data_IF_226907620082
#
_entry.id   IF_226907620082
#
_cell.length_a   1.000
_cell.length_b   1.000
_cell.length_c   1.000
_cell.angle_alpha   90.00
_cell.angle_beta   90.00
_cell.angle_gamma   90.00
#
_symmetry.space_group_name_H-M   'P 1'
#
loop_
_entity.id
_entity.type
_entity.pdbx_description
1 polymer ?
#
# COMPACT_ATOMS: atom_id res chain seq x y z
N UNK A 1 -0.23 -6.90 0.12
CA UNK A 1 -1.50 -7.71 -0.54
C UNK A 1 -2.08 -7.88 1.16
N UNK A 2 -2.02 -7.95 2.47
CA UNK A 2 -2.65 -7.91 3.46
C UNK A 2 -2.56 -6.40 4.17
N UNK A 3 -1.60 -5.48 3.89
CA UNK A 3 -1.55 -4.03 4.28
C UNK A 3 -2.99 -3.35 3.34
N UNK A 4 -3.89 -3.83 2.24
CA UNK A 4 -5.04 -3.16 2.01
C UNK A 4 -6.10 -3.97 2.52
N UNK A 5 -6.40 -4.87 2.98
CA UNK A 5 -7.11 -5.75 3.24
C UNK A 5 -7.50 -5.21 4.55
N UNK A 6 -6.57 -5.54 5.60
CA UNK A 6 -6.36 -4.48 7.06
C UNK A 6 -7.19 -3.28 7.04
N UNK A 7 -6.51 -2.10 5.79
CA UNK A 7 -7.06 -0.77 6.08
C UNK A 7 -7.92 -0.90 5.43
N UNK A 8 -9.15 -1.42 4.73
CA UNK A 8 -10.37 -1.71 4.35
C UNK A 8 -10.87 -2.37 6.00
N UNK A 9 -10.82 -3.41 6.54
CA UNK A 9 -11.47 -3.86 7.85
C UNK A 9 -11.47 -2.77 9.23
N UNK A 10 -9.94 -2.09 9.08
CA UNK A 10 -10.08 -1.21 10.09
C UNK A 10 -10.72 0.22 9.60
N UNK A 11 -11.18 0.57 8.45
CA UNK A 11 -12.23 1.72 8.16
C UNK A 11 -13.69 1.19 8.67
N UNK A 12 -14.09 -0.67 8.35
CA UNK A 12 -14.87 -0.81 8.81
C UNK A 12 -15.11 -0.72 9.83
N UNK A 13 -14.14 -0.85 10.58
CA UNK A 13 -14.35 -1.29 12.52
C UNK A 13 -14.57 -0.05 12.90
N UNK A 14 -14.17 0.95 12.48
CA UNK A 14 -14.19 2.54 12.70
C UNK A 14 -15.45 3.14 12.40
N UNK A 15 -16.55 2.53 11.80
CA UNK A 15 -17.88 2.97 11.06
C UNK A 15 -17.47 3.54 9.82
N UNK A 16 -16.48 3.67 9.03
CA UNK A 16 -16.72 4.73 8.03
C UNK A 16 -16.79 4.22 6.90
N UNK A 17 -17.16 4.62 6.00
CA UNK A 17 -17.83 3.92 4.58
C UNK A 17 -16.91 4.69 3.52
N UNK A 18 -16.74 4.07 2.81
CA UNK A 18 -15.62 4.19 1.62
C UNK A 18 -16.29 5.48 0.85
N UNK A 19 -17.40 6.01 0.42
CA UNK A 19 -17.73 7.07 0.03
C UNK A 19 -17.18 8.32 1.14
N UNK A 20 -17.37 8.32 2.27
CA UNK A 20 -16.74 9.29 3.54
C UNK A 20 -15.32 9.22 3.35
N UNK A 21 -14.41 8.46 2.99
CA UNK A 21 -13.01 8.84 2.88
C UNK A 21 -12.20 8.76 1.58
N UNK A 22 -13.07 9.28 0.54
CA UNK A 22 -13.15 9.06 -1.20
C UNK A 22 -12.78 10.38 -1.30
N UNK A 23 -11.32 10.70 -1.73
CA UNK A 23 -10.80 12.16 -2.15
C UNK A 23 -10.52 12.96 -0.59
N UNK A 24 -10.42 12.51 0.80
CA UNK A 24 -10.19 13.07 1.74
C UNK A 24 -9.15 13.89 2.17
N UNK A 25 -8.52 14.19 2.72
CA UNK A 25 -7.22 14.78 3.63
C UNK A 25 -6.57 13.46 4.18
N UNK A 26 -7.03 12.75 4.27
CA UNK A 26 -6.75 12.01 4.94
C UNK A 26 -4.89 11.11 4.54
N UNK A 27 -3.98 10.96 5.23
CA UNK A 27 -2.49 10.57 5.15
C UNK A 27 -2.73 9.13 6.00
N UNK A 28 -1.03 8.80 5.25
CA UNK A 28 -1.28 7.02 5.30
C UNK A 28 0.03 7.53 5.61
N UNK A 29 0.57 6.35 6.72
CA UNK A 29 1.83 6.39 7.13
C UNK A 29 2.38 4.90 7.76
N UNK A 30 2.91 4.32 6.71
CA UNK A 30 3.44 2.83 7.10
C UNK A 30 5.00 3.03 7.87
N UNK A 31 4.73 2.09 8.59
CA UNK A 31 6.47 1.19 8.78
C UNK A 31 6.47 -0.07 8.38
N UNK A 32 7.71 0.02 7.41
CA UNK A 32 7.97 -1.18 6.94
C UNK A 32 9.30 -1.19 7.08
N UNK A 33 10.32 -1.77 7.89
CA UNK A 33 11.49 -2.51 8.27
C UNK A 33 12.75 -3.71 6.90
N UNK A 34 11.75 -4.89 7.09
CA UNK A 34 12.16 -6.00 5.86
C UNK A 34 11.66 -5.84 4.51
N UNK A 35 12.29 -5.81 3.41
CA UNK A 35 11.75 -6.13 1.85
C UNK A 35 11.90 -7.20 1.63
N UNK A 36 11.70 -8.61 2.26
CA UNK A 36 12.35 -9.93 2.10
C UNK A 36 11.80 -10.51 1.01
N UNK A 37 10.39 -9.96 0.55
CA UNK A 37 9.43 -10.15 -1.06
C UNK A 37 10.43 -9.83 -2.45
N UNK A 38 10.98 -8.33 -2.03
CA UNK A 38 11.56 -7.86 -3.23
C UNK A 38 12.91 -8.54 -3.51
N UNK A 39 13.84 -9.22 -2.13
CA UNK A 39 14.79 -10.25 -2.09
C UNK A 39 14.77 -10.88 -3.26
N UNK A 40 13.85 -12.03 -2.62
CA UNK A 40 13.03 -13.15 -2.95
C UNK A 40 12.58 -13.51 -4.77
N UNK A 41 12.35 -12.41 -4.98
CA UNK A 41 12.07 -12.29 -6.53
C UNK A 41 13.06 -11.08 -7.35
N UNK A 42 13.91 -10.88 -6.62
CA UNK A 42 15.57 -10.66 -7.47
C UNK A 42 16.30 -11.89 -7.70
N UNK A 43 16.03 -13.12 -6.93
CA UNK A 43 16.80 -14.62 -7.47
C UNK A 43 16.68 -14.41 -8.60
N UNK A 44 15.72 -14.03 -9.31
CA UNK A 44 15.69 -15.08 -10.70
C UNK A 44 15.61 -14.22 -12.05
N UNK A 45 17.07 -13.23 -12.20
CA UNK A 45 16.75 -12.49 -13.39
C UNK A 45 16.10 -12.52 -14.42
N UNK A 46 15.93 -13.69 -14.79
CA UNK A 46 15.27 -13.86 -16.35
C UNK A 46 13.69 -13.87 -15.61
N UNK A 47 13.18 -14.09 -14.60
CA UNK A 47 11.57 -14.07 -14.40
C UNK A 47 11.53 -12.66 -13.32
N UNK A 48 12.41 -11.46 -14.18
CA UNK A 48 11.68 -10.09 -13.57
C UNK A 48 10.41 -9.53 -14.76
N UNK A 49 9.37 -9.31 -13.58
CA UNK A 49 8.09 -9.13 -14.16
C UNK A 49 8.01 -7.34 -14.60
N UNK A 50 7.68 -6.43 -15.66
CA UNK A 50 7.59 -5.29 -15.86
C UNK A 50 6.84 -4.46 -14.60
N UNK A 51 5.81 -5.28 -14.06
CA UNK A 51 5.33 -4.32 -12.79
C UNK A 51 5.79 -4.73 -11.57
N UNK A 52 6.81 -4.96 -11.57
CA UNK A 52 7.42 -6.17 -10.06
C UNK A 52 7.82 -4.59 -9.72
N UNK A 53 8.68 -3.19 -9.52
CA UNK A 53 8.93 -2.31 -9.18
C UNK A 53 7.57 -1.92 -8.83
N UNK A 54 6.54 -1.66 -9.25
CA UNK A 54 5.43 -0.77 -8.48
C UNK A 54 4.39 -2.29 -7.66
N UNK A 55 4.99 -3.41 -7.30
CA UNK A 55 4.55 -3.65 -6.40
C UNK A 55 5.01 -4.10 -4.92
N UNK A 56 6.59 -3.87 -5.11
CA UNK A 56 7.28 -4.22 -4.08
C UNK A 56 8.54 -3.31 -3.54
N UNK A 57 8.21 -1.85 -4.29
CA UNK A 57 9.17 -0.84 -3.61
C UNK A 57 8.58 -0.24 -2.40
N UNK A 58 9.43 0.04 -1.37
CA UNK A 58 9.17 0.58 -0.26
C UNK A 58 7.90 1.66 -0.39
N UNK A 59 8.24 2.59 -0.53
CA UNK A 59 7.30 3.88 -0.89
C UNK A 59 6.02 2.98 -1.52
N UNK A 60 5.87 2.13 -2.51
CA UNK A 60 4.28 1.39 -3.10
C UNK A 60 3.63 0.47 -2.09
N UNK A 61 3.78 0.95 -0.66
CA UNK A 61 3.24 -0.20 0.39
C UNK A 61 2.34 1.42 0.60
N UNK A 62 2.83 2.35 1.40
CA UNK A 62 1.71 3.31 1.45
C UNK A 62 1.10 3.82 0.44
N UNK A 63 1.40 4.08 -0.87
CA UNK A 63 0.99 4.44 -1.96
C UNK A 63 0.05 3.86 -2.50
N UNK A 64 0.07 2.53 -2.08
CA UNK A 64 -1.16 1.65 -2.61
C UNK A 64 -2.34 1.74 -2.19
N UNK A 65 -2.36 2.03 -0.49
CA UNK A 65 -3.52 2.52 0.30
C UNK A 65 -3.88 3.74 0.05
N UNK A 66 -3.06 4.81 -0.17
CA UNK A 66 -3.48 6.18 -0.75
C UNK A 66 -4.22 6.05 -2.02
N UNK A 67 -3.76 5.19 -2.58
CA UNK A 67 -4.26 5.26 -4.31
C UNK A 67 -5.82 4.64 -4.11
N UNK A 68 -5.72 3.70 -3.64
CA UNK A 68 -6.99 2.18 -3.94
C UNK A 68 -7.98 2.83 -3.38
N UNK A 69 -8.13 3.99 -2.15
CA UNK A 69 -9.05 4.34 -1.46
C UNK A 69 -9.00 6.20 -1.36
N UNK A 70 -8.28 6.24 -2.83
CA UNK A 70 -8.61 7.80 -3.28
C UNK A 70 -8.43 8.90 -1.67
N UNK A 71 -6.84 8.94 -1.10
CA UNK A 71 -6.36 9.57 -0.06
C UNK A 71 -5.56 10.82 -0.56
N UNK A 72 -6.41 11.54 -0.10
CA UNK A 72 -5.12 12.88 -0.79
C UNK A 72 -4.38 13.51 0.15
N UNK A 73 -4.26 13.05 1.68
CA UNK A 73 -3.59 13.24 2.25
C UNK A 73 -2.04 12.86 2.28
N UNK A 74 -0.66 13.00 3.38
CA UNK A 74 0.66 13.08 2.96
C UNK A 74 0.48 11.12 3.29
N UNK A 75 1.97 10.75 1.68
CA UNK A 75 1.76 9.42 2.25
C UNK A 75 3.26 8.79 2.47
N UNK A 76 3.92 8.06 3.03
CA UNK A 76 4.97 7.90 3.89
C UNK A 76 5.11 6.46 3.66
N UNK A 77 6.17 6.04 4.08
CA UNK A 77 6.77 4.46 4.06
C UNK A 77 8.15 4.82 5.06
#
# INVERSE_FOLDING_TARGET
RLTLELAYEAFENAGLTLPQLWGSSTGVYVGQWSSDYSEILARDPEYQERYHTLGIGPAITSNRVSYFFNLRGPSFT
#
